data_IF_239805055853
#
_entry.id   IF_239805055853
#
_cell.length_a   1.000
_cell.length_b   1.000
_cell.length_c   1.000
_cell.angle_alpha   90.00
_cell.angle_beta   90.00
_cell.angle_gamma   90.00
#
_symmetry.space_group_name_H-M   'P 1'
#
loop_
_entity.id
_entity.type
_entity.pdbx_description
1 polymer ?
#
# COMPACT_ATOMS: atom_id res chain seq x y z
N UNK A 1 -36.27 45.95 -24.01
CA UNK A 1 -36.32 44.43 -24.24
C UNK A 1 -34.95 43.97 -24.13
N UNK A 2 -33.67 44.51 -23.89
CA UNK A 2 -32.47 44.20 -23.63
C UNK A 2 -31.64 44.00 -22.42
N UNK A 3 -32.01 44.64 -21.37
CA UNK A 3 -31.69 44.80 -19.97
C UNK A 3 -31.55 43.51 -19.35
N UNK A 4 -32.76 42.55 -19.15
CA UNK A 4 -33.15 41.61 -19.07
C UNK A 4 -32.52 40.39 -19.12
N UNK A 5 -31.89 40.80 -20.46
CA UNK A 5 -30.63 39.58 -20.84
C UNK A 5 -29.33 39.67 -20.53
N UNK A 6 -29.21 40.58 -20.28
CA UNK A 6 -27.57 41.27 -19.41
C UNK A 6 -27.43 40.68 -18.29
N UNK A 7 -28.53 41.06 -17.28
CA UNK A 7 -28.93 40.04 -15.86
C UNK A 7 -28.81 38.87 -16.00
N UNK A 8 -29.12 38.29 -16.57
CA UNK A 8 -29.23 36.32 -17.06
C UNK A 8 -27.96 36.03 -17.42
N UNK A 9 -26.96 36.35 -18.08
CA UNK A 9 -25.83 36.52 -18.41
C UNK A 9 -24.92 36.39 -17.27
N UNK A 10 -24.98 37.38 -16.78
CA UNK A 10 -24.70 37.60 -15.39
C UNK A 10 -24.33 36.47 -14.52
N UNK A 11 -25.52 36.36 -13.91
CA UNK A 11 -26.15 35.52 -13.47
C UNK A 11 -25.31 34.32 -13.59
N UNK A 12 -25.50 33.28 -14.46
CA UNK A 12 -24.54 32.38 -15.34
C UNK A 12 -23.36 32.23 -15.40
N UNK A 13 -22.53 33.51 -15.47
CA UNK A 13 -21.05 33.22 -15.37
C UNK A 13 -20.53 33.48 -13.94
N UNK A 14 -21.79 34.02 -13.24
CA UNK A 14 -21.50 33.95 -11.72
C UNK A 14 -21.21 32.81 -10.60
N UNK A 15 -22.20 31.94 -11.47
CA UNK A 15 -22.82 30.38 -10.98
C UNK A 15 -21.23 29.33 -11.39
N UNK A 16 -20.76 29.68 -12.73
CA UNK A 16 -19.98 28.74 -13.15
C UNK A 16 -18.79 28.91 -12.13
N UNK A 17 -18.56 30.02 -11.84
CA UNK A 17 -17.72 30.69 -11.04
C UNK A 17 -17.19 30.16 -9.70
N UNK A 18 -17.94 30.11 -9.16
CA UNK A 18 -18.69 29.13 -7.71
C UNK A 18 -18.24 27.51 -7.56
N UNK A 19 -18.48 27.15 -9.02
CA UNK A 19 -17.98 25.50 -9.32
C UNK A 19 -17.09 24.76 -9.36
N UNK A 20 -16.15 26.15 -9.89
CA UNK A 20 -14.46 25.71 -9.95
C UNK A 20 -13.92 26.37 -8.68
N UNK A 21 -14.50 27.16 -7.80
CA UNK A 21 -14.01 27.42 -6.58
C UNK A 21 -14.37 26.32 -5.62
N UNK A 22 -15.21 25.77 -5.31
CA UNK A 22 -15.41 24.64 -4.96
C UNK A 22 -14.66 22.93 -4.94
N UNK A 23 -13.95 23.16 -5.48
CA UNK A 23 -12.96 22.14 -5.63
C UNK A 23 -11.86 22.44 -4.66
N UNK A 24 -11.66 22.49 -3.59
CA UNK A 24 -10.49 22.00 -2.55
C UNK A 24 -9.45 20.91 -3.20
N UNK A 25 -8.56 21.16 -3.43
CA UNK A 25 -7.81 19.76 -3.67
C UNK A 25 -7.85 19.12 -1.82
N UNK A 26 -8.38 17.90 -2.08
CA UNK A 26 -7.83 16.80 -1.08
C UNK A 26 -6.29 17.20 -0.53
N UNK A 27 -6.38 17.48 0.33
CA UNK A 27 -5.22 17.59 1.40
C UNK A 27 -3.79 16.63 1.16
N UNK A 28 -3.11 16.61 -0.02
CA UNK A 28 -2.07 15.71 -0.51
C UNK A 28 -1.26 15.25 1.48
N UNK A 29 -1.60 13.68 1.03
CA UNK A 29 -0.86 13.44 2.71
C UNK A 29 0.62 13.72 2.55
N UNK A 30 0.59 14.75 3.85
CA UNK A 30 2.19 15.18 4.20
C UNK A 30 3.14 13.59 4.39
N UNK A 31 4.30 13.69 4.12
CA UNK A 31 5.17 12.06 4.13
C UNK A 31 4.97 11.83 5.47
N UNK A 32 4.55 12.35 6.21
CA UNK A 32 4.49 12.00 7.77
C UNK A 32 3.16 11.04 7.98
N UNK A 33 2.55 10.89 7.29
CA UNK A 33 1.03 10.24 7.61
C UNK A 33 1.23 8.82 7.20
N UNK A 34 2.57 8.16 6.77
CA UNK A 34 2.83 7.06 6.71
C UNK A 34 3.73 6.27 7.20
N UNK A 35 4.34 7.01 8.60
CA UNK A 35 5.29 6.51 9.04
C UNK A 35 5.37 5.44 10.37
N UNK A 36 6.33 4.41 9.73
CA UNK A 36 6.07 3.00 10.53
C UNK A 36 7.72 3.33 11.59
N UNK A 37 7.34 2.75 12.46
CA UNK A 37 8.25 2.63 13.71
C UNK A 37 10.18 2.02 12.98
N UNK A 38 10.01 0.87 11.77
CA UNK A 38 11.01 0.96 10.73
C UNK A 38 11.49 2.20 10.15
N UNK A 39 10.96 2.34 9.59
CA UNK A 39 10.88 3.93 9.02
C UNK A 39 11.60 4.99 9.85
N UNK A 40 10.50 5.42 11.00
CA UNK A 40 11.62 6.05 11.83
C UNK A 40 12.64 6.04 12.45
N UNK A 41 13.27 5.03 12.73
CA UNK A 41 14.50 4.19 12.92
C UNK A 41 15.29 4.19 12.07
N UNK A 42 15.32 4.17 10.66
CA UNK A 42 15.98 4.05 9.63
C UNK A 42 16.49 5.52 9.48
N UNK A 43 15.66 6.44 9.85
CA UNK A 43 15.47 7.88 9.09
C UNK A 43 16.59 9.09 10.44
N UNK A 44 16.49 8.23 11.59
CA UNK A 44 17.61 8.97 12.32
C UNK A 44 18.55 9.37 12.21
N UNK A 45 19.11 10.13 12.47
CA UNK A 45 20.16 11.19 12.13
C UNK A 45 21.69 11.41 13.45
N UNK A 46 22.67 11.21 13.05
CA UNK A 46 23.26 10.83 14.88
C UNK A 46 23.91 9.75 15.19
N UNK A 47 23.00 8.76 14.46
CA UNK A 47 23.01 7.22 15.01
C UNK A 47 23.95 6.65 14.37
N UNK A 48 24.14 5.39 14.41
CA UNK A 48 24.80 4.38 13.54
C UNK A 48 23.66 2.99 13.77
N UNK A 49 23.22 3.03 12.50
CA UNK A 49 22.58 2.58 12.52
C UNK A 49 22.03 1.13 11.56
N UNK A 50 22.29 -0.23 12.45
CA UNK A 50 22.62 -1.27 11.62
C UNK A 50 21.18 -1.70 11.03
N UNK A 51 21.03 -2.32 9.56
CA UNK A 51 20.12 -3.22 9.32
C UNK A 51 20.09 -4.42 8.68
N UNK A 52 20.09 -5.53 9.12
CA UNK A 52 19.83 -6.89 8.81
C UNK A 52 18.11 -7.37 8.25
N UNK A 53 18.55 -7.43 6.98
CA UNK A 53 18.11 -8.28 5.79
C UNK A 53 17.53 -10.02 5.45
N UNK A 54 16.84 -10.34 4.95
CA UNK A 54 16.83 -12.27 4.39
C UNK A 54 15.86 -11.53 3.32
N UNK A 55 15.84 -11.48 1.84
CA UNK A 55 14.72 -11.97 0.95
C UNK A 55 14.38 -13.19 0.92
N UNK A 56 12.85 -13.28 1.60
CA UNK A 56 11.93 -13.98 1.14
C UNK A 56 12.15 -15.05 0.37
N UNK A 57 11.21 -14.30 -1.09
CA UNK A 57 11.07 -14.82 -2.65
C UNK A 57 10.57 -13.52 -3.14
N UNK A 58 9.54 -13.80 -4.14
CA UNK A 58 9.00 -12.92 -4.90
C UNK A 58 8.08 -14.01 -5.31
N UNK A 59 6.43 -12.80 -5.78
CA UNK A 59 5.76 -12.87 -6.43
C UNK A 59 5.42 -12.83 -7.39
N UNK A 60 5.18 -13.20 -8.84
CA UNK A 60 4.54 -12.59 -9.84
C UNK A 60 3.52 -12.65 -10.68
N UNK A 61 3.25 -11.17 -10.62
CA UNK A 61 1.53 -10.05 -11.12
C UNK A 61 1.94 -10.29 -12.38
N UNK A 62 0.38 -9.23 -12.80
CA UNK A 62 0.45 -9.02 -14.06
C UNK A 62 1.11 -7.64 -14.56
N UNK A 63 1.76 -7.19 -13.83
CA UNK A 63 2.04 -5.80 -13.86
C UNK A 63 3.51 -5.67 -13.33
N UNK A 64 4.36 -6.39 -12.70
CA UNK A 64 4.84 -6.82 -12.05
C UNK A 64 5.57 -7.56 -11.14
N UNK A 65 6.10 -7.33 -10.10
CA UNK A 65 6.30 -8.03 -9.39
C UNK A 65 6.85 -7.77 -7.88
N UNK A 66 5.99 -8.84 -7.27
CA UNK A 66 6.38 -7.94 -5.63
C UNK A 66 7.41 -9.04 -4.86
N UNK A 67 8.61 -8.14 -4.20
CA UNK A 67 9.80 -9.07 -3.42
C UNK A 67 9.24 -8.47 -1.74
N UNK A 68 9.57 -9.72 -0.65
CA UNK A 68 9.06 -9.65 0.18
C UNK A 68 10.16 -9.73 1.11
N UNK A 69 10.36 -8.72 2.00
CA UNK A 69 11.91 -9.25 3.02
C UNK A 69 11.41 -8.92 4.14
N UNK A 70 12.26 -9.60 4.62
CA UNK A 70 12.40 -9.64 6.31
C UNK A 70 13.32 -8.48 7.03
N UNK A 71 13.28 -7.83 7.64
CA UNK A 71 14.08 -7.01 8.02
C UNK A 71 13.97 -6.72 9.19
N UNK A 72 15.48 -6.09 10.22
CA UNK A 72 15.85 -5.87 11.70
C UNK A 72 16.28 -4.69 11.61
N UNK A 73 16.41 -3.49 12.07
CA UNK A 73 16.66 -2.65 12.09
C UNK A 73 17.02 -2.14 13.90
N UNK A 74 18.45 -1.97 13.54
CA UNK A 74 19.14 -1.59 15.05
C UNK A 74 19.84 0.08 15.93
N UNK A 75 19.57 1.12 16.07
CA UNK A 75 20.35 2.00 16.56
C UNK A 75 21.34 1.01 17.52
N UNK A 76 22.82 1.35 16.77
CA UNK A 76 23.63 0.52 17.53
C UNK A 76 23.85 0.98 19.31
N UNK A 77 24.63 2.49 19.05
CA UNK A 77 24.66 3.22 19.97
C UNK A 77 23.38 3.05 21.44
N UNK A 78 22.22 3.20 20.95
CA UNK A 78 21.25 2.91 22.13
C UNK A 78 20.43 1.90 22.15
N UNK A 79 20.74 0.96 21.49
CA UNK A 79 20.31 -0.22 21.36
C UNK A 79 18.42 -0.78 20.85
N UNK A 80 18.28 0.71 20.54
CA UNK A 80 16.77 0.06 20.54
C UNK A 80 16.73 -0.45 18.78
N UNK A 81 15.57 -1.60 19.09
CA UNK A 81 15.89 -2.29 17.40
C UNK A 81 14.14 -2.29 16.98
N UNK A 82 13.91 -2.30 16.15
CA UNK A 82 12.69 -2.37 15.46
C UNK A 82 12.82 -3.49 14.15
N UNK A 83 11.74 -4.69 14.29
CA UNK A 83 11.55 -5.16 13.22
C UNK A 83 10.06 -5.66 12.35
N UNK A 84 10.03 -5.95 11.38
CA UNK A 84 9.11 -6.40 10.14
C UNK A 84 9.54 -6.58 8.79
N UNK A 85 8.66 -5.97 8.15
CA UNK A 85 8.65 -6.19 6.41
C UNK A 85 8.93 -5.15 5.42
N UNK A 86 10.16 -5.25 4.75
CA UNK A 86 9.86 -4.69 3.43
C UNK A 86 9.10 -4.99 2.08
N UNK A 87 8.14 -4.74 2.04
CA UNK A 87 7.13 -5.16 0.37
C UNK A 87 7.89 -4.05 -0.65
N UNK A 88 8.43 -4.79 -1.77
CA UNK A 88 9.15 -3.44 -2.94
C UNK A 88 8.36 -4.52 -4.16
N UNK A 89 7.86 -2.85 -4.67
CA UNK A 89 7.18 -3.61 -6.19
C UNK A 89 7.88 -3.13 -7.61
N UNK A 90 8.11 -4.04 -8.17
CA UNK A 90 8.85 -3.71 -9.58
C UNK A 90 7.75 -3.56 -10.41
N UNK A 91 7.96 -2.37 -11.03
CA UNK A 91 7.19 -2.08 -12.42
C UNK A 91 7.57 -2.71 -13.76
N UNK A 92 6.80 -3.57 -14.44
CA UNK A 92 7.57 -4.07 -15.80
C UNK A 92 7.66 -3.38 -16.94
N UNK A 93 6.55 -2.31 -16.84
CA UNK A 93 6.42 -1.42 -17.45
C UNK A 93 7.37 -0.26 -17.73
N UNK A 94 8.11 -0.01 -16.45
CA UNK A 94 9.05 1.00 -16.00
C UNK A 94 10.37 0.16 -15.41
N UNK A 95 11.19 -0.37 -16.08
CA UNK A 95 11.78 -1.10 -15.49
C UNK A 95 13.49 -0.33 -14.64
N UNK A 96 13.28 0.83 -15.08
CA UNK A 96 14.51 1.91 -14.39
C UNK A 96 13.80 2.70 -13.42
N UNK A 97 12.44 2.44 -13.33
CA UNK A 97 11.89 3.31 -11.78
C UNK A 97 12.86 2.59 -10.74
N UNK A 98 12.45 4.08 -9.99
CA UNK A 98 13.48 3.51 -8.15
C UNK A 98 12.06 2.38 -7.68
N UNK A 99 12.17 1.15 -7.51
CA UNK A 99 11.36 0.06 -6.95
C UNK A 99 11.09 0.98 -5.57
N UNK A 100 9.66 0.53 -5.66
CA UNK A 100 8.83 1.43 -4.93
C UNK A 100 8.67 0.33 -3.60
N UNK A 101 8.64 0.99 -2.38
CA UNK A 101 8.74 0.24 -0.83
C UNK A 101 7.74 0.51 0.02
N UNK A 102 6.95 -0.70 0.72
CA UNK A 102 6.32 -0.48 1.91
C UNK A 102 6.66 -1.16 2.73
N UNK A 103 7.15 -0.31 3.85
CA UNK A 103 7.40 -1.06 5.28
C UNK A 103 5.90 -1.38 6.44
N UNK A 104 6.42 -2.79 7.21
CA UNK A 104 5.29 -3.14 7.67
C UNK A 104 6.08 -3.44 9.38
N UNK A 105 5.35 -2.62 10.27
CA UNK A 105 5.91 -2.97 11.62
C UNK A 105 5.76 -4.37 11.93
N UNK A 106 6.01 -4.82 13.24
CA UNK A 106 6.13 -6.48 13.52
C UNK A 106 4.46 -7.02 13.74
N UNK A 107 4.16 -5.83 14.58
CA UNK A 107 2.50 -5.55 15.41
C UNK A 107 1.77 -5.67 13.83
N UNK A 108 2.05 -5.51 12.77
CA UNK A 108 1.20 -5.53 11.61
C UNK A 108 0.55 -6.35 11.04
N UNK A 109 1.99 -7.65 10.80
CA UNK A 109 2.29 -8.69 10.16
C UNK A 109 1.00 -9.47 10.88
N UNK A 110 0.23 -10.02 11.56
CA UNK A 110 -0.58 -10.93 11.99
C UNK A 110 -1.75 -10.27 11.17
N UNK A 111 -2.48 -8.70 11.77
CA UNK A 111 -3.54 -8.03 11.20
C UNK A 111 -3.63 -8.49 9.83
N UNK A 112 -2.24 -7.73 8.75
CA UNK A 112 -2.30 -8.39 7.63
C UNK A 112 -2.48 -9.34 6.92
N UNK A 113 -1.68 -10.56 7.67
CA UNK A 113 -2.43 -11.88 6.98
C UNK A 113 -3.97 -12.18 7.09
N UNK A 114 -4.44 -11.75 8.57
CA UNK A 114 -5.94 -11.84 8.89
C UNK A 114 -6.39 -10.62 7.75
N UNK A 115 -6.32 -9.96 7.62
CA UNK A 115 -6.51 -9.19 6.04
C UNK A 115 -6.83 -9.71 4.69
N UNK A 116 -5.48 -10.24 4.54
CA UNK A 116 -5.76 -11.16 2.83
C UNK A 116 -6.19 -12.57 3.30
N UNK A 117 -6.27 -13.09 4.14
CA UNK A 117 -7.27 -14.31 4.75
C UNK A 117 -8.77 -13.71 4.69
N UNK A 118 -9.28 -12.95 5.00
CA UNK A 118 -10.67 -12.50 5.18
C UNK A 118 -10.90 -12.01 3.20
N UNK A 119 -9.92 -10.54 2.76
CA UNK A 119 -10.41 -10.78 1.01
C UNK A 119 -10.21 -12.12 0.53
N UNK A 120 -9.40 -13.30 0.93
CA UNK A 120 -9.72 -14.69 -0.20
C UNK A 120 -10.99 -15.41 0.04
N UNK A 121 -11.72 -15.05 1.09
CA UNK A 121 -12.96 -15.28 1.49
C UNK A 121 -14.45 -14.97 0.59
N UNK A 122 -13.88 -13.29 0.37
CA UNK A 122 -14.98 -12.56 0.17
C UNK A 122 -15.11 -13.54 -1.31
N UNK A 123 -16.86 -13.36 -1.48
CA UNK A 123 -17.62 -13.89 -2.51
C UNK A 123 -18.99 -12.89 -2.87
N UNK A 124 -19.24 -13.28 -4.06
CA UNK A 124 -20.83 -12.26 -4.57
C UNK A 124 -21.77 -11.64 -3.18
N UNK A 125 -21.72 -12.61 -2.35
CA UNK A 125 -22.64 -12.31 -1.14
C UNK A 125 -21.94 -11.55 0.15
N UNK A 126 -20.92 -10.58 0.00
CA UNK A 126 -20.19 -9.92 0.35
C UNK A 126 -21.00 -8.57 0.73
N UNK A 127 -21.99 -8.34 0.04
CA UNK A 127 -23.05 -7.03 -0.31
C UNK A 127 -24.04 -7.38 -1.42
N UNK A 128 -25.14 -6.44 -1.52
CA UNK A 128 -26.13 -6.72 -2.17
C UNK A 128 -26.08 -6.44 -3.56
N UNK A 129 -25.17 -5.34 -3.69
CA UNK A 129 -24.85 -5.00 -4.98
C UNK A 129 -23.66 -5.76 -5.92
N UNK A 130 -24.19 -5.43 -7.46
CA UNK A 130 -23.63 -6.85 -8.36
C UNK A 130 -21.89 -6.47 -8.64
N UNK A 131 -21.67 -5.17 -7.76
CA UNK A 131 -19.80 -5.19 -7.75
C UNK A 131 -19.40 -4.69 -6.60
N UNK A 132 -18.31 -5.02 -5.98
CA UNK A 132 -17.66 -4.79 -4.72
C UNK A 132 -16.12 -4.07 -5.06
N UNK A 133 -15.76 -3.70 -4.09
CA UNK A 133 -14.35 -3.31 -3.43
C UNK A 133 -14.20 -3.98 -2.41
N UNK A 134 -13.46 -4.36 -1.83
CA UNK A 134 -12.55 -4.52 0.11
C UNK A 134 -10.96 -3.79 -0.38
N UNK A 135 -10.85 -3.37 0.92
CA UNK A 135 -9.79 -2.82 0.64
C UNK A 135 -8.92 -2.81 2.22
N UNK A 136 -7.74 -3.40 3.00
CA UNK A 136 -6.87 -3.16 3.65
C UNK A 136 -5.44 -2.83 3.31
N UNK A 137 -5.22 -1.84 4.12
CA UNK A 137 -3.95 -0.82 4.24
C UNK A 137 -3.21 -1.20 5.51
N UNK A 138 -2.05 -0.65 5.58
CA UNK A 138 -1.04 -1.07 6.39
C UNK A 138 -0.73 0.97 7.06
N UNK A 139 -0.11 0.43 7.98
CA UNK A 139 0.47 2.14 8.31
C UNK A 139 1.47 2.15 7.21
N UNK A 140 3.00 1.60 6.98
CA UNK A 140 4.01 2.08 6.09
C UNK A 140 3.16 2.31 4.80
N UNK A 141 1.71 2.40 4.37
CA UNK A 141 1.14 2.67 2.81
C UNK A 141 1.09 1.46 1.79
N UNK A 142 0.99 0.37 2.46
CA UNK A 142 0.76 -0.98 1.54
C UNK A 142 -0.37 -1.03 1.66
N UNK A 143 -0.95 -1.11 0.40
CA UNK A 143 -2.29 -0.79 0.29
C UNK A 143 -2.93 -2.35 -0.83
N UNK A 144 -3.97 -2.84 -0.43
CA UNK A 144 -4.49 -4.48 -1.15
C UNK A 144 -5.83 -3.68 -1.31
N UNK A 145 -6.31 -3.76 -2.72
CA UNK A 145 -7.74 -4.07 -3.45
C UNK A 145 -8.31 -4.85 -3.87
N UNK A 146 -9.09 -5.85 -3.61
CA UNK A 146 -9.67 -6.51 -4.30
C UNK A 146 -11.22 -6.03 -4.62
N UNK A 147 -10.88 -6.43 -6.94
CA UNK A 147 -12.54 -6.27 -7.66
C UNK A 147 -12.96 -7.13 -8.26
N UNK A 148 -13.84 -6.72 -8.15
CA UNK A 148 -14.06 -7.98 -9.36
C UNK A 148 -14.04 -8.00 -11.47
N UNK A 149 -13.27 -8.75 -11.52
CA UNK A 149 -12.97 -8.80 -13.12
C UNK A 149 -14.05 -9.63 -13.98
N UNK A 150 -13.85 -9.81 -14.93
CA UNK A 150 -15.24 -10.77 -15.65
C UNK A 150 -14.23 -12.36 -15.65
N UNK A 151 -12.87 -12.46 -15.55
CA UNK A 151 -12.71 -13.27 -15.35
C UNK A 151 -12.44 -14.37 -13.83
N UNK A 152 -13.59 -13.03 -13.05
CA UNK A 152 -13.38 -13.79 -11.08
C UNK A 152 -12.90 -12.75 -10.74
N UNK A 153 -12.46 -12.77 -9.39
CA UNK A 153 -11.25 -11.57 -8.28
C UNK A 153 -10.78 -11.15 -8.84
N UNK A 154 -9.78 -10.72 -8.99
CA UNK A 154 -8.21 -9.74 -8.70
C UNK A 154 -8.36 -9.10 -7.39
N UNK A 155 -6.81 -8.70 -7.58
CA UNK A 155 -6.54 -7.92 -5.84
C UNK A 155 -5.10 -7.37 -6.49
N UNK A 156 -5.02 -6.09 -6.70
CA UNK A 156 -4.22 -4.88 -6.95
C UNK A 156 -3.51 -4.58 -5.65
N UNK A 157 -2.09 -4.57 -5.82
CA UNK A 157 -1.00 -4.51 -4.69
C UNK A 157 -0.40 -3.24 -4.90
N UNK A 158 -0.23 -2.31 -3.90
CA UNK A 158 0.28 -0.94 -4.37
C UNK A 158 1.12 -0.52 -2.48
N UNK A 159 1.75 0.22 -3.37
CA UNK A 159 2.83 0.87 -1.64
C UNK A 159 2.28 2.36 -1.87
N UNK A 160 2.95 3.54 -0.96
CA UNK A 160 2.54 4.94 -0.55
C UNK A 160 1.07 5.39 -0.96
N UNK A 161 -0.38 4.46 -0.18
CA UNK A 161 -1.24 4.46 0.28
C UNK A 161 -1.95 4.66 -1.17
N UNK A 162 -1.36 4.08 -2.02
CA UNK A 162 -1.95 3.10 -3.49
C UNK A 162 -1.82 4.61 -4.25
N UNK A 163 -1.13 5.28 -4.26
CA UNK A 163 -0.92 5.77 -5.22
C UNK A 163 0.26 5.84 -6.37
N UNK A 164 0.69 4.72 -6.48
CA UNK A 164 1.52 4.35 -7.28
C UNK A 164 1.68 2.79 -8.16
N UNK A 165 2.67 2.24 -8.45
CA UNK A 165 2.03 1.73 -9.44
C UNK A 165 1.62 0.29 -8.97
N UNK A 166 0.39 -0.22 -9.56
CA UNK A 166 -0.31 -1.47 -9.01
C UNK A 166 0.05 -2.76 -9.64
N UNK A 167 0.76 -3.64 -9.22
CA UNK A 167 0.87 -4.86 -9.50
C UNK A 167 -0.76 -5.76 -9.38
N UNK A 168 -1.09 -6.53 -10.31
CA UNK A 168 -2.24 -7.13 -9.61
C UNK A 168 -2.29 -8.92 -9.64
N UNK A 169 -2.35 -9.34 -8.79
CA UNK A 169 -2.53 -11.03 -8.93
C UNK A 169 -3.76 -11.89 -8.63
N UNK A 170 -3.88 -13.04 -9.11
CA UNK A 170 -5.04 -13.28 -9.36
C UNK A 170 -5.13 -14.41 -7.91
N UNK A 171 -5.98 -14.94 -7.54
CA UNK A 171 -6.34 -15.77 -6.43
C UNK A 171 -5.55 -16.53 -6.03
N UNK A 172 -4.71 -17.17 -6.18
CA UNK A 172 -3.73 -18.07 -6.35
C UNK A 172 -1.98 -17.48 -6.30
N UNK A 173 -1.95 -16.28 -6.67
CA UNK A 173 -0.50 -15.41 -6.79
C UNK A 173 -1.04 -14.63 -5.28
N UNK A 174 -2.54 -14.05 -5.19
CA UNK A 174 -2.42 -13.60 -3.82
C UNK A 174 -2.45 -14.52 -2.13
N UNK A 175 -2.79 -15.93 -2.58
CA UNK A 175 -2.02 -16.71 -1.56
C UNK A 175 -0.73 -17.05 -1.44
N UNK A 176 -0.14 -16.95 -2.62
CA UNK A 176 1.20 -17.26 -2.51
C UNK A 176 2.16 -15.83 -1.99
N UNK A 177 1.27 -14.45 -1.87
CA UNK A 177 1.85 -13.69 -1.26
C UNK A 177 1.51 -13.33 0.20
N UNK A 178 0.72 -14.31 0.43
CA UNK A 178 0.09 -14.22 1.82
C UNK A 178 1.00 -15.21 2.48
N UNK A 179 1.59 -16.58 2.22
CA UNK A 179 2.39 -17.14 2.62
C UNK A 179 4.41 -16.49 2.18
N UNK A 180 4.52 -15.86 1.37
CA UNK A 180 5.49 -15.23 1.65
C UNK A 180 5.28 -14.06 3.06
N UNK A 181 4.44 -13.71 3.25
CA UNK A 181 4.31 -13.09 4.01
C UNK A 181 4.68 -13.73 5.47
N UNK A 182 4.22 -14.79 5.83
CA UNK A 182 3.86 -15.35 6.44
C UNK A 182 5.70 -16.43 6.44
N UNK A 183 6.03 -16.69 5.93
CA UNK A 183 7.47 -17.22 5.87
C UNK A 183 8.66 -16.41 6.26
N UNK A 184 7.91 -14.77 6.19
CA UNK A 184 9.34 -13.24 6.61
C UNK A 184 8.98 -12.86 7.85
N UNK A 185 7.20 -13.27 8.69
CA UNK A 185 7.27 -13.36 9.84
C UNK A 185 8.45 -14.40 10.59
N UNK A 186 8.06 -15.85 9.84
CA UNK A 186 8.45 -16.83 10.58
C UNK A 186 10.05 -16.56 10.48
N UNK A 187 10.73 -16.04 9.36
CA UNK A 187 12.23 -15.79 9.71
C UNK A 187 12.74 -14.82 10.32
N UNK A 188 11.51 -13.91 10.68
CA UNK A 188 11.83 -13.13 12.18
C UNK A 188 11.72 -13.45 13.85
N UNK A 189 10.58 -15.14 13.64
CA UNK A 189 10.70 -15.00 14.83
C UNK A 189 11.74 -16.46 15.06
N UNK A 190 12.48 -16.39 14.40
CA UNK A 190 13.60 -17.53 13.71
C UNK A 190 14.68 -17.10 15.02
N UNK A 191 15.41 -17.59 15.81
CA UNK A 191 16.47 -17.21 16.43
C UNK A 191 17.99 -16.64 15.41
N UNK A 192 18.86 -15.78 15.76
CA UNK A 192 19.65 -15.64 15.30
C UNK A 192 20.52 -16.91 14.69
N UNK A 193 21.02 -16.58 13.74
CA UNK A 193 21.74 -17.52 12.69
C UNK A 193 23.10 -17.24 13.34
N UNK A 194 23.28 -18.79 13.73
CA UNK A 194 24.89 -18.57 14.50
C UNK A 194 26.14 -18.70 13.28
#
# INVERSE_FOLDING_TARGET
>A
MKITRALASLSFLLALAAACAAQEPQPTPTPEEFQTKLESLMSETGAVIVKGYTRVRSVNGSRGTAYVTALEVTDAPAGHKEQGLGVEISDAARPDAADEHAYIDYDEIAPLLKGIDYIMRLDSKATKLSRYEAQYRTRGGLVLVTFTTPNGQATAISTEGGRRARFVLRPVGLAEFRNLVESAKQALDAPPAQ
#
